data_IF_582303512367
#
_entry.id   IF_582303512367
#
_cell.length_a   1.000
_cell.length_b   1.000
_cell.length_c   1.000
_cell.angle_alpha   90.00
_cell.angle_beta   90.00
_cell.angle_gamma   90.00
#
_symmetry.space_group_name_H-M   'P 1'
#
loop_
_entity.id
_entity.type
_entity.pdbx_description
1 polymer ?
#
# COMPACT_ATOMS: atom_id res chain seq x y z
N UNK A 1 -13.07 -13.68 26.25
CA UNK A 1 -12.61 -12.84 24.76
C UNK A 1 -12.46 -11.23 24.89
N UNK A 2 -11.47 -10.72 25.07
CA UNK A 2 -11.12 -9.29 25.26
C UNK A 2 -10.83 -8.68 23.83
N UNK A 3 -12.60 -8.21 23.30
CA UNK A 3 -12.10 -7.25 22.15
C UNK A 3 -11.03 -6.50 21.99
N UNK A 4 -10.41 -6.69 21.25
CA UNK A 4 -9.12 -4.95 20.72
C UNK A 4 -9.91 -3.63 21.02
N UNK A 5 -9.62 -3.27 21.27
CA UNK A 5 -10.14 -1.54 21.16
C UNK A 5 -9.39 -1.42 20.45
N UNK A 6 -9.99 -0.68 19.22
CA UNK A 6 -8.99 -0.63 18.71
C UNK A 6 -8.92 0.92 18.78
N UNK A 7 -8.20 1.54 19.35
CA UNK A 7 -7.39 2.95 20.11
C UNK A 7 -7.60 4.16 19.10
N UNK A 8 -8.57 4.52 19.04
CA UNK A 8 -8.71 5.69 17.91
C UNK A 8 -8.16 6.99 18.26
N UNK A 9 -6.55 6.85 19.05
CA UNK A 9 -6.12 7.67 19.68
C UNK A 9 -5.20 7.85 19.10
N UNK A 10 -4.69 9.23 18.62
CA UNK A 10 -3.65 9.70 17.66
C UNK A 10 -2.55 9.46 19.04
N UNK A 11 -1.61 8.48 18.08
CA UNK A 11 0.03 8.60 19.47
C UNK A 11 0.64 9.82 18.63
N UNK A 12 1.35 9.76 19.56
CA UNK A 12 2.62 11.26 19.23
C UNK A 12 3.74 10.63 18.58
N UNK A 13 4.25 11.32 17.44
CA UNK A 13 5.39 11.09 16.76
C UNK A 13 6.37 11.90 17.26
N UNK A 14 7.33 11.33 17.76
CA UNK A 14 9.13 12.33 17.55
C UNK A 14 9.94 12.15 16.91
N UNK A 15 9.99 13.47 15.72
CA UNK A 15 10.83 13.48 14.92
C UNK A 15 11.51 14.38 14.88
N UNK A 16 13.13 14.22 14.35
CA UNK A 16 14.24 15.25 14.50
C UNK A 16 14.02 15.20 12.99
N UNK A 17 14.04 16.57 13.07
CA UNK A 17 14.13 17.45 11.57
C UNK A 17 15.05 18.66 11.67
N UNK A 18 15.93 18.74 10.30
CA UNK A 18 16.81 20.08 10.37
C UNK A 18 15.93 21.49 9.93
N UNK A 19 16.28 22.36 10.39
CA UNK A 19 15.70 23.44 10.43
C UNK A 19 15.37 23.76 8.77
N UNK A 20 16.43 23.86 8.17
CA UNK A 20 16.42 24.38 6.98
C UNK A 20 14.95 23.51 6.02
N UNK A 21 14.64 22.41 6.43
CA UNK A 21 13.71 21.00 5.78
C UNK A 21 12.70 21.44 6.39
N UNK A 22 12.58 21.72 7.89
CA UNK A 22 11.74 22.33 8.72
C UNK A 22 10.63 24.00 8.00
N UNK A 23 11.54 24.67 7.46
CA UNK A 23 11.58 25.58 6.85
C UNK A 23 10.53 25.59 5.52
N UNK A 24 10.84 24.79 4.65
CA UNK A 24 10.36 24.47 3.57
C UNK A 24 8.90 23.69 3.73
N UNK A 25 9.14 22.81 4.67
CA UNK A 25 7.53 22.14 5.01
C UNK A 25 6.59 23.25 5.66
N UNK A 26 7.09 24.06 6.61
CA UNK A 26 5.95 25.06 6.84
C UNK A 26 5.40 26.23 5.79
N UNK A 27 6.21 26.61 4.87
CA UNK A 27 5.88 27.15 3.21
C UNK A 27 5.02 26.06 3.06
N UNK A 28 5.23 25.20 2.57
CA UNK A 28 4.14 24.16 1.62
C UNK A 28 3.06 23.97 2.15
N UNK A 29 3.24 23.62 3.96
CA UNK A 29 1.70 23.34 4.85
C UNK A 29 1.05 24.87 4.72
N UNK A 30 1.37 26.24 4.83
CA UNK A 30 0.58 27.39 4.38
C UNK A 30 0.17 28.11 3.20
N UNK A 31 0.53 26.88 1.93
CA UNK A 31 0.35 27.08 0.77
C UNK A 31 -0.95 26.37 0.35
N UNK A 32 -0.77 25.48 1.71
CA UNK A 32 -2.04 24.82 1.43
C UNK A 32 -3.62 24.82 2.68
N UNK A 33 -2.75 25.96 3.37
CA UNK A 33 -3.93 26.44 4.60
C UNK A 33 -3.72 25.42 6.04
N UNK A 34 -2.80 24.47 5.88
CA UNK A 34 -2.75 23.31 7.18
C UNK A 34 -1.96 23.80 7.66
N UNK A 35 -1.68 23.05 8.79
CA UNK A 35 -0.84 22.68 9.97
C UNK A 35 0.27 21.68 9.58
N UNK A 36 1.32 22.25 10.17
CA UNK A 36 2.68 21.59 9.86
C UNK A 36 2.27 20.00 9.93
N UNK A 37 1.99 19.79 11.10
CA UNK A 37 1.72 18.27 11.48
C UNK A 37 1.03 17.65 10.34
N UNK A 38 -0.89 18.24 10.01
CA UNK A 38 -1.17 18.06 9.28
C UNK A 38 -0.75 17.94 7.96
N UNK A 39 -0.11 18.60 7.24
CA UNK A 39 0.58 18.51 6.34
C UNK A 39 1.38 17.18 6.05
N UNK A 40 2.31 17.26 7.25
CA UNK A 40 3.52 15.69 7.35
C UNK A 40 2.78 14.90 7.08
N UNK A 41 1.73 14.29 7.59
CA UNK A 41 0.90 13.23 8.16
C UNK A 41 0.18 12.54 6.94
N UNK A 42 -0.58 13.88 5.94
CA UNK A 42 -1.21 13.42 4.52
C UNK A 42 0.22 13.20 4.00
N UNK A 43 1.61 14.14 3.35
CA UNK A 43 2.18 13.63 3.04
C UNK A 43 2.94 12.13 2.71
N UNK A 44 3.12 11.88 4.64
CA UNK A 44 3.24 10.61 4.87
C UNK A 44 2.62 9.11 4.50
N UNK A 45 1.77 9.23 4.47
CA UNK A 45 -0.05 8.77 3.80
C UNK A 45 0.08 8.24 2.76
N UNK A 46 0.24 9.48 1.86
CA UNK A 46 0.09 9.20 0.62
C UNK A 46 1.49 8.43 0.20
N UNK A 47 2.62 9.05 0.36
CA UNK A 47 3.53 8.36 0.18
C UNK A 47 3.70 6.79 0.27
N UNK A 48 3.05 6.23 1.63
CA UNK A 48 2.58 4.99 1.93
C UNK A 48 1.85 4.19 0.83
N UNK A 49 0.64 4.81 0.38
CA UNK A 49 0.01 4.35 -0.43
C UNK A 49 0.15 4.27 -1.55
N UNK A 50 1.63 5.28 -2.16
CA UNK A 50 2.35 4.83 -2.85
C UNK A 50 3.13 3.57 -3.09
N UNK A 51 3.85 3.38 -2.18
CA UNK A 51 4.41 2.57 -2.13
C UNK A 51 3.64 1.17 -2.28
N UNK A 52 2.42 1.17 -1.29
CA UNK A 52 2.05 -0.57 -1.47
C UNK A 52 1.35 -0.96 -2.87
N UNK A 53 0.98 0.58 -3.54
CA UNK A 53 0.62 0.64 -4.82
C UNK A 53 1.89 -0.01 -6.13
N UNK A 54 2.94 0.41 -5.57
CA UNK A 54 4.04 0.06 -6.87
C UNK A 54 4.45 -1.99 -6.30
N UNK A 55 4.14 -2.04 -4.85
CA UNK A 55 4.30 -3.50 -5.25
C UNK A 55 3.26 -4.17 -6.06
N UNK A 56 2.09 -3.78 -5.85
CA UNK A 56 0.85 -4.42 -6.87
C UNK A 56 1.00 -4.30 -7.95
N UNK A 57 1.27 -3.51 -8.86
CA UNK A 57 1.61 -3.23 -10.26
C UNK A 57 2.60 -3.95 -11.12
N UNK A 58 2.72 -5.14 -11.33
CA UNK A 58 2.80 -6.13 -12.52
C UNK A 58 3.44 -5.26 -13.97
N UNK A 59 4.35 -4.73 -14.16
CA UNK A 59 4.70 -4.36 -15.26
C UNK A 59 5.16 -5.27 -16.12
N UNK A 60 4.81 -5.81 -16.96
CA UNK A 60 4.68 -6.76 -18.36
C UNK A 60 5.04 -5.78 -19.58
N UNK A 61 5.69 -6.15 -20.71
CA UNK A 61 6.01 -6.31 -22.08
C UNK A 61 4.35 -6.35 -22.50
N UNK A 62 4.37 -5.77 -23.89
CA UNK A 62 3.40 -6.11 -24.97
C UNK A 62 2.95 -7.20 -25.02
N UNK A 63 3.66 -8.44 -25.64
CA UNK A 63 3.75 -9.73 -25.58
C UNK A 63 3.32 -10.61 -24.69
N UNK A 64 4.57 -10.46 -23.59
CA UNK A 64 3.77 -11.14 -21.87
C UNK A 64 2.05 -10.48 -21.35
N UNK A 65 1.78 -9.66 -21.69
CA UNK A 65 0.75 -9.08 -21.42
C UNK A 65 -0.44 -9.69 -22.55
N UNK A 66 -0.06 -9.95 -23.83
CA UNK A 66 -1.64 -11.08 -24.89
C UNK A 66 -0.99 -12.27 -24.33
N UNK A 67 0.41 -12.73 -24.03
CA UNK A 67 0.11 -14.00 -23.72
C UNK A 67 -0.76 -14.05 -22.42
N UNK A 68 -0.43 -13.72 -21.15
CA UNK A 68 -1.46 -13.77 -20.21
C UNK A 68 -2.84 -13.73 -20.01
N UNK A 69 -3.16 -12.85 -21.04
CA UNK A 69 -4.60 -12.45 -21.50
C UNK A 69 -5.01 -13.78 -21.84
N UNK A 70 -4.47 -14.51 -23.00
CA UNK A 70 -4.41 -15.78 -23.56
C UNK A 70 -5.08 -16.99 -22.70
N UNK A 71 -4.33 -17.12 -21.44
CA UNK A 71 -3.79 -17.92 -20.84
C UNK A 71 -5.20 -17.50 -20.11
N UNK A 72 -6.07 -16.70 -19.51
CA UNK A 72 -6.90 -16.20 -18.74
C UNK A 72 -8.17 -16.33 -19.17
N UNK A 73 -8.17 -16.13 -20.31
CA UNK A 73 -9.49 -16.53 -21.29
C UNK A 73 -9.53 -17.81 -21.32
N UNK A 74 -9.09 -19.17 -20.84
CA UNK A 74 -9.13 -20.37 -21.03
C UNK A 74 -9.66 -20.40 -19.66
N UNK A 75 -10.74 -21.92 -20.03
CA UNK A 75 -11.42 -22.21 -18.51
C UNK A 75 -10.12 -22.99 -17.69
N UNK A 76 -10.13 -23.11 -16.59
CA UNK A 76 -9.35 -23.41 -15.18
C UNK A 76 -9.34 -24.69 -15.41
N UNK A 77 -7.70 -25.66 -15.62
CA UNK A 77 -7.37 -26.81 -15.88
C UNK A 77 -6.01 -27.17 -15.82
N UNK A 78 -6.07 -28.62 -16.18
CA UNK A 78 -4.39 -29.06 -15.92
C UNK A 78 -3.89 -29.18 -14.48
N UNK A 79 -2.56 -29.72 -14.30
CA UNK A 79 -2.05 -30.53 -13.20
C UNK A 79 -1.97 -29.52 -11.92
N UNK A 80 -1.27 -28.56 -12.65
CA UNK A 80 -1.37 -27.05 -12.13
C UNK A 80 -2.38 -26.90 -10.91
N UNK A 81 -3.37 -26.75 -11.58
CA UNK A 81 -4.48 -26.37 -11.22
C UNK A 81 -5.55 -27.00 -10.38
N UNK A 82 -5.53 -28.68 -10.51
CA UNK A 82 -5.75 -30.08 -9.73
C UNK A 82 -4.97 -29.91 -8.23
N UNK A 83 -3.70 -29.84 -8.07
CA UNK A 83 -2.62 -29.74 -7.39
C UNK A 83 -3.16 -28.44 -6.65
N UNK A 84 -3.86 -27.11 -6.85
CA UNK A 84 -3.49 -25.95 -6.10
C UNK A 84 -5.21 -26.28 -5.39
N UNK A 85 -6.15 -26.76 -5.74
CA UNK A 85 -7.36 -27.43 -5.55
C UNK A 85 -7.35 -27.71 -4.32
N UNK A 86 -6.33 -28.68 -4.25
CA UNK A 86 -6.09 -29.59 -3.39
C UNK A 86 -5.10 -29.39 -2.63
N UNK A 87 -4.47 -28.36 -2.48
CA UNK A 87 -3.58 -27.52 -1.69
C UNK A 87 -4.38 -26.92 -0.38
N UNK A 88 -4.12 -27.58 1.18
CA UNK A 88 -4.76 -27.06 2.70
C UNK A 88 -4.61 -25.58 2.50
N UNK A 89 -6.05 -24.81 2.62
CA UNK A 89 -6.19 -23.62 3.07
C UNK A 89 -5.17 -23.02 4.19
N UNK A 90 -4.51 -22.10 3.78
CA UNK A 90 -3.51 -21.58 5.45
C UNK A 90 -4.13 -20.61 6.01
N UNK A 91 -5.38 -20.45 6.17
CA UNK A 91 -6.11 -19.55 7.17
C UNK A 91 -7.45 -20.69 7.39
N UNK A 92 -7.25 -22.16 7.43
CA UNK A 92 -8.31 -22.96 8.20
C UNK A 92 -7.10 -23.38 9.71
N UNK A 93 -7.28 -22.34 10.64
CA UNK A 93 -6.44 -22.82 12.27
C UNK A 93 -7.19 -23.26 12.51
#
# INVERSE_FOLDING_TARGET
MTKPSMETHAKPVNLRIREDVRRMIDRAAGLRGKTRSDFMIEAAYRAAEDTLLDQALVRVDVDSYGHYLAILDQPPGGEGFERLMKAPKPWRV
#
